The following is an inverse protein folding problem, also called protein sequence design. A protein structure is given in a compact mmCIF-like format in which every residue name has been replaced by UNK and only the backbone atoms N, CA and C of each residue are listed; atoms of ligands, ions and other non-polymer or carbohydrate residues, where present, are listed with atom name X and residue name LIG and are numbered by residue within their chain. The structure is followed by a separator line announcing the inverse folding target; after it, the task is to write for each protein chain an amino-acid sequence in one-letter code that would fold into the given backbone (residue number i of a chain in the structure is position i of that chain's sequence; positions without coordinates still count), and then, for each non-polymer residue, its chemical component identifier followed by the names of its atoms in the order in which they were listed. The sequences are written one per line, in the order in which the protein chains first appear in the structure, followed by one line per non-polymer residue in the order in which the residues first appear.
data_IF_337035016947
#
_entry.id   IF_337035016947
#
_cell.length_a   1.000
_cell.length_b   1.000
_cell.length_c   1.000
_cell.angle_alpha   90.00
_cell.angle_beta   90.00
_cell.angle_gamma   90.00
#
_symmetry.space_group_name_H-M   'P 1'
#
loop_
_entity.id
_entity.type
_entity.pdbx_description
1 polymer ?
#
# COMPACT_ATOMS: atom_id res chain seq x y z
N UNK A 1 -12.26 19.35 9.94
CA UNK A 1 -10.93 18.85 9.09
C UNK A 1 -11.47 18.60 7.54
N UNK A 2 -10.64 19.02 7.12
CA UNK A 2 -10.59 19.63 5.48
C UNK A 2 -10.11 17.79 5.30
N UNK A 3 -10.74 16.89 4.48
CA UNK A 3 -11.45 15.59 3.67
C UNK A 3 -10.68 15.95 2.22
N UNK A 4 -9.47 15.47 2.40
CA UNK A 4 -8.74 15.52 0.61
C UNK A 4 -9.76 13.81 -0.26
N UNK A 5 -9.09 13.10 0.18
CA UNK A 5 -9.89 11.48 -0.47
C UNK A 5 -10.58 10.81 0.15
N UNK A 6 -9.82 10.63 1.72
CA UNK A 6 -10.23 9.25 2.28
C UNK A 6 -10.50 10.08 4.04
N UNK A 7 -11.29 9.22 5.04
CA UNK A 7 -11.17 9.63 6.01
C UNK A 7 -11.78 8.29 7.18
N UNK A 8 -10.73 8.02 7.80
CA UNK A 8 -11.49 6.89 8.30
C UNK A 8 -12.45 7.20 10.31
N UNK A 9 -12.14 8.70 9.95
CA UNK A 9 -13.61 9.14 10.79
C UNK A 9 -14.52 9.94 10.38
N UNK A 10 -15.71 9.36 11.02
CA UNK A 10 -16.98 10.45 10.42
C UNK A 10 -17.33 11.55 11.30
N UNK A 11 -17.65 12.58 10.68
CA UNK A 11 -17.66 13.72 10.86
C UNK A 11 -18.08 14.15 12.88
N UNK A 12 -18.56 13.18 13.07
CA UNK A 12 -19.16 13.20 14.95
C UNK A 12 -17.94 12.33 15.54
N UNK A 13 -17.39 11.67 14.76
CA UNK A 13 -16.31 10.71 16.03
C UNK A 13 -14.86 11.26 15.63
N UNK A 14 -14.78 11.12 17.20
CA UNK A 14 -12.88 11.71 17.93
C UNK A 14 -12.35 10.30 17.17
N UNK A 15 -12.33 9.02 17.44
CA UNK A 15 -10.97 8.11 16.65
C UNK A 15 -11.78 7.15 15.97
N UNK A 16 -11.08 6.57 15.21
CA UNK A 16 -11.80 5.69 13.68
C UNK A 16 -11.80 4.05 14.37
N UNK A 17 -12.27 3.91 15.85
CA UNK A 17 -12.72 2.49 16.43
C UNK A 17 -13.27 1.95 15.39
N UNK A 18 -14.48 2.39 15.27
CA UNK A 18 -15.24 1.66 13.54
C UNK A 18 -14.43 1.31 12.55
N UNK A 19 -13.78 1.93 11.76
CA UNK A 19 -12.83 1.70 10.78
C UNK A 19 -12.65 0.16 11.07
N UNK A 20 -11.91 0.00 12.12
CA UNK A 20 -10.85 -1.01 12.43
C UNK A 20 -12.10 -2.17 12.68
N UNK A 21 -13.30 -2.18 13.22
CA UNK A 21 -14.14 -3.05 13.58
C UNK A 21 -14.67 -3.55 12.25
N UNK A 22 -15.41 -2.57 11.29
CA UNK A 22 -15.63 -2.80 9.72
C UNK A 22 -14.62 -2.97 9.09
N UNK A 23 -13.21 -3.23 8.83
CA UNK A 23 -12.49 -3.51 7.99
C UNK A 23 -11.99 -4.94 8.64
N UNK A 24 -12.04 -5.22 9.38
CA UNK A 24 -11.55 -6.84 10.29
C UNK A 24 -12.87 -7.57 9.45
N UNK A 25 -14.36 -7.02 10.08
CA UNK A 25 -15.33 -8.35 9.55
C UNK A 25 -15.35 -7.89 8.17
N UNK A 26 -15.37 -6.66 7.57
CA UNK A 26 -15.13 -6.91 5.68
C UNK A 26 -14.44 -8.21 5.35
N UNK A 27 -13.02 -8.26 6.10
CA UNK A 27 -12.06 -9.01 5.38
C UNK A 27 -12.13 -10.35 5.85
N UNK A 28 -12.84 -10.66 6.51
CA UNK A 28 -13.53 -12.04 6.69
C UNK A 28 -14.53 -12.47 5.98
N UNK A 29 -15.81 -11.55 5.43
CA UNK A 29 -16.36 -11.23 4.19
C UNK A 29 -15.52 -11.82 2.74
N UNK A 30 -14.57 -10.90 2.53
CA UNK A 30 -13.70 -11.16 1.65
C UNK A 30 -12.52 -12.36 1.51
N UNK A 31 -12.35 -12.80 2.69
CA UNK A 31 -11.74 -14.44 2.56
C UNK A 31 -12.58 -15.36 2.33
N UNK A 32 -13.69 -15.27 2.52
CA UNK A 32 -14.70 -16.63 2.93
C UNK A 32 -15.20 -16.69 1.58
N UNK A 33 -15.36 -15.35 0.82
CA UNK A 33 -15.91 -15.29 -0.60
C UNK A 33 -14.40 -15.66 -1.60
N UNK A 34 -13.50 -15.46 -1.52
CA UNK A 34 -12.18 -15.84 -2.30
C UNK A 34 -12.33 -17.44 -1.91
N UNK A 35 -12.05 -18.13 -0.62
CA UNK A 35 -12.22 -19.76 -0.66
C UNK A 35 -13.20 -20.26 -1.44
N UNK A 36 -15.00 -19.73 -1.13
CA UNK A 36 -15.65 -19.93 -2.07
C UNK A 36 -15.52 -20.29 -4.16
N UNK A 37 -14.57 -19.14 -4.29
CA UNK A 37 -14.51 -18.95 -5.93
C UNK A 37 -13.16 -19.53 -6.21
N UNK A 38 -12.00 -19.00 -5.55
CA UNK A 38 -10.77 -19.68 -6.05
C UNK A 38 -10.04 -20.56 -5.17
N UNK A 39 -10.37 -21.27 -4.33
CA UNK A 39 -10.06 -22.38 -4.06
C UNK A 39 -9.44 -23.63 -5.11
N UNK A 40 -10.12 -24.04 -6.09
CA UNK A 40 -9.29 -24.50 -6.80
C UNK A 40 -7.95 -23.72 -7.76
N UNK A 41 -7.77 -23.10 -7.48
CA UNK A 41 -6.80 -21.56 -8.06
C UNK A 41 -5.80 -22.09 -7.21
N UNK A 42 -5.72 -21.99 -6.08
CA UNK A 42 -5.24 -21.44 -4.87
C UNK A 42 -4.20 -23.38 -4.67
N UNK A 43 -5.44 -24.25 -4.51
CA UNK A 43 -4.77 -25.31 -4.61
C UNK A 43 -4.31 -26.06 -5.72
N UNK A 44 -4.19 -25.56 -7.05
CA UNK A 44 -3.41 -25.66 -8.36
C UNK A 44 -1.97 -25.31 -8.41
N UNK A 45 -2.33 -23.95 -7.94
CA UNK A 45 -1.21 -23.03 -7.80
C UNK A 45 -0.16 -23.50 -6.45
N UNK A 46 -0.57 -23.72 -5.32
CA UNK A 46 -0.09 -24.78 -4.55
C UNK A 46 1.22 -26.05 -4.50
N UNK A 47 -0.13 -26.83 -5.37
CA UNK A 47 1.11 -28.41 -6.08
C UNK A 47 1.68 -28.53 -6.74
N UNK A 48 2.14 -27.08 -7.83
CA UNK A 48 2.83 -26.62 -9.16
C UNK A 48 4.37 -26.04 -8.68
N UNK A 49 4.01 -24.74 -7.19
CA UNK A 49 5.26 -24.04 -6.79
C UNK A 49 5.62 -24.51 -5.54
N UNK A 50 7.06 -24.98 -5.96
CA UNK A 50 8.33 -24.83 -4.57
C UNK A 50 8.06 -23.53 -4.03
N UNK A 51 6.97 -22.93 -3.53
CA UNK A 51 7.03 -21.75 -3.34
C UNK A 51 7.01 -21.36 -1.76
N UNK A 52 8.52 -21.01 -1.13
CA UNK A 52 8.88 -20.45 0.10
C UNK A 52 7.85 -20.03 0.96
N UNK A 53 7.48 -20.62 2.45
CA UNK A 53 6.44 -20.24 3.15
C UNK A 53 5.14 -18.91 2.85
N UNK A 54 5.03 -18.44 1.71
CA UNK A 54 3.47 -18.11 1.25
C UNK A 54 2.49 -18.73 1.51
N UNK A 55 1.36 -17.75 2.93
CA UNK A 55 0.15 -18.39 3.20
C UNK A 55 -1.02 -18.35 2.18
N UNK A 56 -2.14 -19.26 2.13
CA UNK A 56 -2.70 -19.45 1.50
C UNK A 56 -3.76 -18.08 1.24
N UNK A 57 -3.63 -17.29 2.40
CA UNK A 57 -4.72 -15.65 2.64
C UNK A 57 -3.57 -14.62 1.63
N UNK A 58 -2.37 -15.22 1.65
CA UNK A 58 -1.41 -13.98 0.81
C UNK A 58 -1.62 -14.21 -0.79
N UNK A 59 -1.96 -15.26 -0.93
CA UNK A 59 -2.53 -16.23 -2.55
C UNK A 59 -3.63 -14.99 -2.41
N UNK A 60 -4.73 -15.51 -1.98
CA UNK A 60 -5.74 -14.40 -1.80
C UNK A 60 -5.31 -13.29 -2.19
N UNK A 61 -4.40 -12.37 -1.89
CA UNK A 61 -4.77 -10.82 -1.59
C UNK A 61 -3.86 -10.97 -3.33
N UNK A 62 -3.31 -11.65 -3.66
CA UNK A 62 -2.33 -11.41 -4.80
C UNK A 62 -2.70 -11.70 -5.94
N UNK A 63 -4.04 -12.21 -6.12
CA UNK A 63 -4.75 -13.15 -7.14
C UNK A 63 -5.94 -11.41 -6.98
N UNK A 64 -5.79 -10.84 -5.68
CA UNK A 64 -7.08 -9.59 -5.78
C UNK A 64 -6.88 -8.72 -6.40
N UNK A 65 -5.09 -8.50 -6.50
CA UNK A 65 -4.24 -7.69 -6.64
C UNK A 65 -4.32 -7.53 -8.14
N UNK A 66 -3.78 -8.66 -9.04
CA UNK A 66 -4.10 -8.91 -10.28
C UNK A 66 -5.01 -8.64 -10.89
N UNK A 67 -6.74 -9.49 -10.44
CA UNK A 67 -8.06 -9.00 -11.06
C UNK A 67 -8.57 -7.70 -10.98
N UNK A 68 -7.96 -6.83 -9.73
CA UNK A 68 -8.37 -5.52 -9.53
C UNK A 68 -7.48 -4.81 -10.46
N UNK A 69 -6.17 -4.50 -10.70
CA UNK A 69 -5.60 -4.10 -11.37
C UNK A 69 -5.47 -4.09 -12.94
N UNK A 70 -5.92 -5.71 -13.32
CA UNK A 70 -6.55 -5.63 -14.37
C UNK A 70 -7.48 -4.69 -15.00
N UNK A 71 -8.81 -5.21 -14.13
CA UNK A 71 -9.77 -4.05 -14.56
C UNK A 71 -9.39 -3.14 -14.73
N UNK A 72 -8.99 -2.31 -13.44
CA UNK A 72 -8.36 -0.93 -14.03
C UNK A 72 -7.49 -0.45 -14.85
N UNK A 73 -6.51 -0.90 -15.11
CA UNK A 73 -5.64 -0.47 -15.78
C UNK A 73 -5.41 -1.15 -17.55
N UNK A 74 -5.78 -2.21 -17.17
CA UNK A 74 -5.92 -3.23 -18.39
C UNK A 74 -6.67 -2.53 -19.98
N UNK A 75 -6.86 -1.48 -20.55
CA UNK A 75 -7.25 -0.51 -21.41
C UNK A 75 -6.02 0.21 -21.78
N UNK A 76 -5.59 0.64 -20.83
CA UNK A 76 -4.51 1.88 -20.72
C UNK A 76 -3.21 0.99 -20.72
N UNK A 77 -2.85 0.24 -20.88
CA UNK A 77 -1.68 -1.17 -20.85
C UNK A 77 -1.64 -1.29 -22.10
N UNK A 78 -2.57 -1.82 -22.92
CA UNK A 78 -3.03 -2.09 -24.21
C UNK A 78 -2.33 -1.07 -25.12
N UNK A 79 -2.62 0.34 -24.65
CA UNK A 79 -1.80 1.07 -25.56
C UNK A 79 -0.44 1.33 -25.67
N UNK A 80 0.30 0.84 -24.52
CA UNK A 80 1.33 1.33 -24.50
C UNK A 80 1.97 0.45 -25.44
N UNK A 81 3.45 0.81 -26.74
CA UNK A 81 3.92 0.11 -27.53
C UNK A 81 5.83 0.06 -26.41
N UNK A 82 6.06 -1.05 -27.04
CA UNK A 82 7.20 -1.75 -26.45
C UNK A 82 8.66 -0.76 -26.23
N UNK A 83 8.58 0.12 -26.91
CA UNK A 83 9.63 1.55 -26.99
C UNK A 83 9.26 2.40 -26.23
N UNK A 84 7.98 3.08 -26.23
CA UNK A 84 7.63 3.42 -24.83
C UNK A 84 7.88 2.76 -23.21
N UNK A 85 7.54 1.88 -23.49
CA UNK A 85 7.75 0.73 -21.64
C UNK A 85 9.33 0.91 -21.96
N UNK A 86 10.11 1.09 -22.18
CA UNK A 86 11.95 0.92 -22.59
C UNK A 86 12.31 2.64 -22.25
N UNK A 87 11.51 3.62 -22.56
CA UNK A 87 12.07 4.69 -22.17
C UNK A 87 11.29 4.94 -20.23
N UNK A 88 10.34 4.37 -20.31
CA UNK A 88 9.67 4.68 -18.44
C UNK A 88 10.50 4.11 -17.93
N UNK A 89 10.98 2.94 -18.57
CA UNK A 89 12.06 1.73 -17.19
C UNK A 89 13.11 2.47 -17.25
N UNK A 90 13.67 2.70 -18.00
CA UNK A 90 15.21 3.33 -18.54
C UNK A 90 15.19 4.48 -17.58
N UNK A 91 14.45 5.37 -17.15
CA UNK A 91 14.07 6.32 -16.57
C UNK A 91 13.78 6.42 -14.93
N UNK A 92 12.57 5.45 -14.85
CA UNK A 92 12.41 4.55 -13.72
C UNK A 92 13.88 4.37 -12.93
N UNK A 93 14.84 3.57 -13.33
CA UNK A 93 16.08 2.99 -13.61
C UNK A 93 17.46 3.70 -13.06
N UNK A 94 17.21 4.87 -13.72
CA UNK A 94 18.32 5.84 -13.81
C UNK A 94 17.72 6.40 -12.34
N UNK A 95 16.52 7.11 -12.76
CA UNK A 95 16.16 7.94 -10.97
C UNK A 95 16.89 7.16 -9.64
N UNK A 96 16.26 5.26 -9.85
CA UNK A 96 16.84 5.05 -8.70
C UNK A 96 18.36 5.14 -8.22
N UNK A 97 18.84 4.55 -9.21
CA UNK A 97 20.50 4.29 -9.58
C UNK A 97 21.58 5.29 -9.37
N UNK A 98 20.67 7.15 -9.86
CA UNK A 98 21.26 8.35 -9.42
C UNK A 98 20.84 9.39 -8.81
N UNK A 99 21.31 9.39 -7.33
CA UNK A 99 20.66 10.08 -6.43
C UNK A 99 20.66 11.54 -7.18
N UNK A 100 21.56 11.88 -7.87
CA UNK A 100 22.40 13.45 -8.00
C UNK A 100 21.14 13.64 -9.97
N UNK A 101 20.85 12.54 -10.17
CA UNK A 101 19.81 12.87 -11.84
C UNK A 101 18.78 12.68 -11.21
N UNK A 102 18.46 12.89 -10.09
CA UNK A 102 16.47 12.37 -9.31
C UNK A 102 15.95 13.75 -10.13
N UNK A 103 16.18 15.03 -9.45
CA UNK A 103 14.85 15.96 -9.92
C UNK A 103 15.01 16.05 -11.82
N UNK A 104 16.02 16.09 -12.64
CA UNK A 104 16.14 15.79 -13.74
C UNK A 104 14.98 14.96 -14.59
N UNK A 105 15.39 13.42 -14.00
CA UNK A 105 14.54 12.63 -14.35
C UNK A 105 13.08 11.96 -13.41
N UNK A 106 13.25 12.79 -12.39
CA UNK A 106 11.34 12.91 -12.10
C UNK A 106 10.79 14.05 -13.19
N UNK A 107 11.13 15.04 -13.70
CA UNK A 107 10.94 15.89 -14.54
C UNK A 107 10.39 15.25 -15.74
N UNK A 108 11.13 14.38 -16.43
CA UNK A 108 11.53 13.52 -17.40
C UNK A 108 10.66 12.57 -17.61
N UNK A 109 10.04 11.84 -15.95
CA UNK A 109 9.17 10.95 -15.78
C UNK A 109 7.95 11.71 -16.01
N UNK A 110 7.57 12.80 -15.25
CA UNK A 110 6.23 13.42 -15.59
C UNK A 110 5.61 13.50 -16.42
N UNK A 111 6.91 14.04 -17.82
CA UNK A 111 6.51 14.16 -19.09
C UNK A 111 5.92 13.05 -20.14
N UNK A 112 6.82 12.04 -19.60
CA UNK A 112 6.83 10.41 -20.62
C UNK A 112 5.82 9.70 -19.98
N UNK A 113 5.10 10.11 -18.24
CA UNK A 113 4.54 9.50 -17.59
C UNK A 113 2.92 9.84 -18.74
N UNK A 114 2.67 11.54 -18.65
CA UNK A 114 1.44 12.13 -19.22
C UNK A 114 1.64 11.92 -20.56
N UNK A 115 2.68 11.49 -21.67
CA UNK A 115 2.45 11.33 -23.14
C UNK A 115 2.26 9.84 -23.42
N UNK A 116 2.58 8.94 -22.60
CA UNK A 116 2.49 7.57 -22.57
C UNK A 116 1.37 6.68 -21.59
N UNK A 117 1.27 7.24 -20.93
CA UNK A 117 0.45 6.30 -19.91
C UNK A 117 -1.03 7.40 -19.40
N UNK A 118 -1.43 7.92 -20.69
CA UNK A 118 -2.60 9.01 -20.89
C UNK A 118 -3.54 8.21 -20.10
N UNK A 119 -4.11 8.90 -19.22
CA UNK A 119 -5.61 8.47 -18.26
C UNK A 119 -6.25 8.68 -18.53
N UNK A 120 -7.24 8.00 -19.28
CA UNK A 120 -8.42 8.40 -19.30
C UNK A 120 -9.65 7.54 -18.19
N UNK A 121 -10.05 8.45 -17.61
CA UNK A 121 -11.01 8.22 -16.47
C UNK A 121 -13.04 7.95 -16.84
N UNK A 122 -12.54 7.54 -18.35
CA UNK A 122 -14.24 7.09 -19.20
C UNK A 122 -14.02 5.53 -18.10
N UNK A 123 -15.51 5.21 -17.25
CA UNK A 123 -15.57 4.01 -16.98
C UNK A 123 -15.06 3.22 -17.88
N UNK A 124 -14.41 2.22 -18.25
CA UNK A 124 -13.91 1.62 -19.17
C UNK A 124 -15.30 0.37 -19.75
N UNK A 125 -16.11 0.42 -20.30
CA UNK A 125 -16.29 -0.50 -21.07
C UNK A 125 -15.55 -1.86 -21.57
N UNK A 126 -15.71 -3.48 -20.30
CA UNK A 126 -14.71 -4.06 -19.76
C UNK A 126 -14.80 -5.17 -20.85
N UNK A 127 -13.25 -5.65 -20.64
CA UNK A 127 -13.10 -6.63 -21.57
C UNK A 127 -11.53 -7.87 -20.46
N UNK A 128 -12.40 -8.83 -20.16
CA UNK A 128 -11.36 -9.86 -19.70
C UNK A 128 -9.95 -9.78 -20.06
N UNK A 129 -9.09 -10.16 -19.41
CA UNK A 129 -7.62 -10.63 -20.41
C UNK A 129 -8.08 -11.99 -20.93
N UNK A 130 -7.64 -11.91 -22.08
CA UNK A 130 -8.04 -12.72 -23.44
C UNK A 130 -6.83 -13.62 -23.77
N UNK A 131 -5.39 -13.03 -23.12
CA UNK A 131 -4.68 -14.27 -23.48
C UNK A 131 -3.59 -13.53 -23.16
N UNK A 132 -2.83 -14.26 -22.95
CA UNK A 132 -1.05 -13.90 -22.05
C UNK A 132 -0.63 -12.74 -22.29
N UNK A 133 -0.67 -12.14 -24.16
CA UNK A 133 0.37 -11.06 -24.50
C UNK A 133 -0.70 -9.77 -23.61
N UNK A 134 -1.39 -9.75 -22.96
CA UNK A 134 -2.62 -8.91 -22.65
C UNK A 134 -2.04 -8.75 -21.06
N UNK A 135 -2.12 -9.75 -20.24
CA UNK A 135 -1.51 -9.84 -19.05
C UNK A 135 -0.24 -9.50 -19.15
N UNK A 136 0.74 -9.51 -20.22
CA UNK A 136 2.25 -9.29 -19.94
C UNK A 136 2.31 -7.37 -20.58
N UNK A 137 1.43 -7.31 -21.04
CA UNK A 137 1.34 -5.93 -21.45
C UNK A 137 1.25 -5.06 -20.21
N UNK A 138 -0.21 -5.92 -19.65
CA UNK A 138 -0.63 -5.12 -17.95
C UNK A 138 0.55 -4.87 -17.32
N UNK A 139 1.36 -5.85 -17.07
CA UNK A 139 2.30 -6.45 -15.98
C UNK A 139 3.34 -4.80 -16.55
N UNK A 140 3.81 -5.12 -17.85
CA UNK A 140 5.40 -4.15 -17.89
C UNK A 140 4.01 -2.65 -18.29
N UNK A 141 2.85 -2.19 -18.38
CA UNK A 141 2.43 -0.79 -17.85
C UNK A 141 2.69 -0.58 -16.07
N UNK A 142 2.64 -1.50 -15.41
CA UNK A 142 2.39 -1.82 -14.17
C UNK A 142 3.93 -1.35 -13.68
N UNK A 143 4.78 -2.03 -14.34
CA UNK A 143 6.19 -1.63 -14.11
C UNK A 143 6.60 -0.52 -14.29
N UNK A 144 6.08 0.14 -15.37
CA UNK A 144 6.74 1.27 -16.67
C UNK A 144 6.12 2.32 -15.39
N UNK A 145 4.88 2.41 -14.87
CA UNK A 145 4.65 3.38 -13.87
C UNK A 145 5.81 3.35 -12.64
N UNK A 146 6.70 2.50 -12.01
CA UNK A 146 6.91 3.08 -11.17
C UNK A 146 6.08 2.72 -9.69
N UNK A 147 5.70 2.83 -9.77
CA UNK A 147 4.14 2.97 -8.33
C UNK A 147 4.10 1.44 -8.13
N UNK A 148 4.30 0.58 -8.26
CA UNK A 148 3.75 -0.77 -8.24
C UNK A 148 5.18 -2.15 -7.93
N UNK A 149 6.21 -1.65 -7.67
CA UNK A 149 7.23 -2.58 -7.22
C UNK A 149 7.23 -3.77 -6.76
N UNK A 150 6.63 -3.91 -5.77
CA UNK A 150 6.45 -5.42 -5.10
C UNK A 150 4.77 -5.89 -5.54
N UNK A 151 4.11 -5.12 -6.21
CA UNK A 151 2.81 -5.87 -6.94
C UNK A 151 3.50 -6.39 -8.17
N UNK A 152 4.09 -5.53 -8.56
CA UNK A 152 4.62 -6.26 -9.97
C UNK A 152 5.80 -7.79 -10.16
N UNK A 153 6.48 -7.49 -8.63
CA UNK A 153 7.36 -8.59 -8.53
C UNK A 153 6.32 -10.09 -8.45
N UNK A 154 5.55 -10.02 -7.97
CA UNK A 154 4.32 -11.52 -7.62
C UNK A 154 3.74 -11.17 -8.69
N UNK A 155 3.06 -10.22 -9.49
CA UNK A 155 2.49 -10.75 -10.58
C UNK A 155 3.19 -11.07 -11.82
N UNK A 156 4.52 -10.70 -11.91
CA UNK A 156 5.64 -11.65 -12.75
C UNK A 156 5.80 -12.87 -12.29
N UNK A 157 5.83 -13.58 -10.70
CA UNK A 157 5.23 -15.19 -10.61
C UNK A 157 4.37 -15.73 -11.45
N UNK A 158 2.92 -14.96 -11.13
CA UNK A 158 1.73 -15.79 -11.54
C UNK A 158 1.81 -15.07 -12.94
N UNK A 159 2.45 -14.81 -13.62
CA UNK A 159 2.35 -14.77 -15.24
C UNK A 159 3.80 -15.66 -15.65
N UNK A 160 4.51 -16.23 -15.19
CA UNK A 160 5.16 -17.38 -15.07
C UNK A 160 4.41 -18.54 -15.18
N UNK A 161 3.56 -18.65 -14.05
CA UNK A 161 2.85 -19.97 -13.24
C UNK A 161 1.76 -19.91 -15.45
N UNK A 162 1.20 -18.90 -15.02
CA UNK A 162 0.07 -19.03 -15.95
C UNK A 162 0.29 -19.41 -17.35
N UNK A 163 1.31 -19.28 -17.57
CA UNK A 163 2.78 -19.63 -19.04
C UNK A 163 2.55 -21.34 -19.16
N UNK A 164 2.41 -21.84 -17.96
CA UNK A 164 2.88 -23.56 -17.78
C UNK A 164 1.50 -23.95 -18.22
N UNK A 165 0.57 -23.61 -17.75
CA UNK A 165 -1.11 -24.35 -17.66
C UNK A 165 -1.64 -23.96 -19.56
N UNK A 166 -2.63 -25.37 -19.85
CA UNK A 166 -2.94 -25.14 -20.89
C UNK A 166 -3.99 -23.52 -21.04
N UNK A 167 -3.89 -23.39 -22.19
CA UNK A 167 -4.28 -21.99 -22.78
C UNK A 167 -5.92 -21.96 -21.86
N UNK A 168 -7.04 -22.88 -22.04
CA UNK A 168 -8.11 -23.10 -21.58
C UNK A 168 -8.51 -22.58 -20.40
N UNK A 169 -7.21 -23.16 -19.77
CA UNK A 169 -7.06 -23.21 -17.96
C UNK A 169 -6.69 -22.26 -17.68
N UNK A 170 -5.86 -21.39 -17.98
CA UNK A 170 -5.43 -19.82 -18.22
C UNK A 170 -6.58 -18.66 -18.12
N UNK A 171 -7.58 -18.96 -19.43
CA UNK A 171 -8.24 -17.94 -19.54
C UNK A 171 -9.80 -18.26 -18.56
N UNK A 172 -10.02 -19.53 -18.03
CA UNK A 172 -10.90 -19.96 -16.94
C UNK A 172 -10.34 -19.06 -15.56
N UNK A 173 -8.95 -19.50 -15.50
CA UNK A 173 -8.39 -18.68 -14.28
C UNK A 173 -8.44 -17.44 -14.09
N UNK A 174 -8.38 -16.48 -15.30
CA UNK A 174 -8.24 -14.91 -15.40
C UNK A 174 -9.83 -14.60 -15.53
N UNK A 175 -10.66 -15.42 -15.77
CA UNK A 175 -12.10 -14.87 -16.16
C UNK A 175 -12.65 -14.89 -14.36
N UNK A 176 -11.96 -16.49 -14.23
CA UNK A 176 -12.80 -16.16 -11.99
C UNK A 176 -11.65 -15.44 -11.01
N UNK A 177 -10.48 -14.79 -11.45
CA UNK A 177 -9.86 -14.08 -10.83
C UNK A 177 -10.88 -12.42 -10.81
N UNK A 178 -10.98 -12.09 -12.30
CA UNK A 178 -11.59 -10.80 -12.49
C UNK A 178 -13.60 -11.18 -11.98
N UNK A 179 -13.64 -12.11 -12.13
CA UNK A 179 -14.99 -11.95 -11.27
C UNK A 179 -14.85 -11.44 -9.94
N UNK A 180 -13.95 -12.34 -9.32
CA UNK A 180 -13.37 -11.93 -7.70
C UNK A 180 -13.33 -10.72 -7.61
N UNK A 181 -12.38 -9.85 -8.57
CA UNK A 181 -11.71 -8.56 -8.21
C UNK A 181 -13.37 -7.93 -8.18
N UNK A 182 -14.34 -8.05 -8.97
CA UNK A 182 -15.87 -7.16 -9.77
C UNK A 182 -16.49 -7.40 -8.65
N UNK A 183 -17.20 -8.46 -7.75
CA UNK A 183 -17.77 -8.96 -6.48
C UNK A 183 -16.95 -7.90 -5.72
N UNK A 184 -16.03 -8.01 -5.53
CA UNK A 184 -14.92 -7.44 -4.10
C UNK A 184 -14.98 -5.80 -4.83
N UNK A 185 -15.08 -5.06 -5.87
CA UNK A 185 -15.54 -4.03 -6.10
C UNK A 185 -16.66 -3.18 -5.82
N UNK A 186 -17.75 -3.70 -6.06
CA UNK A 186 -19.39 -3.67 -5.39
C UNK A 186 -19.44 -3.47 -4.42
N UNK A 187 -18.94 -4.81 -3.50
CA UNK A 187 -18.93 -4.75 -2.18
C UNK A 187 -18.30 -4.34 -1.26
N UNK A 188 -17.01 -3.69 -1.49
CA UNK A 188 -16.36 -2.78 -0.73
C UNK A 188 -16.77 -1.58 -1.06
N UNK A 189 -17.14 -1.07 -2.20
CA UNK A 189 -17.79 -0.40 -2.15
C UNK A 189 -19.10 0.31 -1.13
N UNK A 190 -20.11 -0.93 -0.88
CA UNK A 190 -21.15 -0.81 -0.20
C UNK A 190 -20.50 -0.72 1.06
N UNK A 191 -19.65 -1.69 1.55
CA UNK A 191 -19.27 -1.01 3.08
C UNK A 191 -18.00 -0.36 3.25
N UNK A 192 -17.20 -0.17 2.63
CA UNK A 192 -16.01 0.89 2.90
C UNK A 192 -16.40 1.91 2.16
N UNK A 193 -17.12 2.12 1.63
CA UNK A 193 -17.70 3.59 0.68
C UNK A 193 -17.54 4.92 1.85
N UNK A 194 -18.11 4.51 2.69
CA UNK A 194 -18.10 5.84 3.89
C UNK A 194 -16.86 6.79 4.26
N UNK A 195 -15.91 5.39 4.19
CA UNK A 195 -14.36 5.91 4.21
C UNK A 195 -13.87 6.69 3.25
N UNK A 196 -14.63 6.44 1.73
CA UNK A 196 -14.13 6.97 0.65
C UNK A 196 -14.32 7.69 -0.30
N UNK A 197 -15.61 8.47 0.84
CA UNK A 197 -16.80 9.10 -0.01
C UNK A 197 -16.09 10.39 -1.23
N UNK A 198 -14.74 10.95 -0.60
CA UNK A 198 -14.43 12.32 -1.42
C UNK A 198 -13.41 11.64 -2.74
N UNK A 199 -12.95 10.49 -2.53
CA UNK A 199 -12.17 10.01 -3.91
C UNK A 199 -12.42 10.45 -5.09
N UNK A 200 -13.70 10.54 -5.31
CA UNK A 200 -14.01 10.43 -6.94
C UNK A 200 -13.85 12.21 -6.73
N UNK A 201 -14.92 13.06 -6.38
CA UNK A 201 -14.89 14.35 -6.21
C UNK A 201 -13.33 14.88 -6.36
N UNK A 202 -12.47 14.35 -5.80
CA UNK A 202 -10.93 14.82 -5.66
C UNK A 202 -10.46 14.37 -7.20
N UNK A 203 -10.76 13.15 -6.96
CA UNK A 203 -10.51 13.00 -9.08
C UNK A 203 -11.00 13.67 -9.89
N UNK A 204 -12.01 13.86 -10.08
CA UNK A 204 -12.35 15.43 -10.85
C UNK A 204 -11.97 16.54 -10.54
N UNK A 205 -11.34 17.10 -9.82
CA UNK A 205 -10.63 18.34 -9.45
C UNK A 205 -9.26 18.02 -9.76
N UNK A 206 -8.86 17.23 -9.52
CA UNK A 206 -6.92 16.65 -9.79
C UNK A 206 -6.82 17.18 -10.88
N UNK A 207 -7.74 16.82 -11.93
CA UNK A 207 -7.72 16.61 -13.58
C UNK A 207 -6.50 18.24 -14.01
N UNK A 208 -7.19 18.80 -13.49
CA UNK A 208 -6.56 19.96 -14.93
C UNK A 208 -5.33 20.97 -13.49
N UNK A 209 -5.28 20.37 -12.40
CA UNK A 209 -4.45 20.94 -11.21
C UNK A 209 -2.82 20.49 -11.58
N UNK A 210 -2.70 19.24 -11.54
CA UNK A 210 -1.56 18.42 -11.59
C UNK A 210 -1.04 17.99 -12.64
N UNK A 211 -0.60 18.84 -13.84
CA UNK A 211 -0.74 17.50 -15.29
C UNK A 211 0.66 17.33 -16.07
N UNK A 212 1.49 17.55 -14.94
CA UNK A 212 3.11 17.26 -15.01
C UNK A 212 4.30 17.01 -13.94
N UNK A 213 2.90 16.02 -12.94
CA UNK A 213 3.78 15.40 -12.01
C UNK A 213 4.43 14.00 -11.82
N UNK A 214 5.60 13.37 -11.64
CA UNK A 214 5.68 12.50 -11.61
C UNK A 214 5.08 11.01 -10.87
N UNK A 215 4.34 11.62 -10.17
CA UNK A 215 3.38 10.88 -9.15
C UNK A 215 1.99 10.94 -9.81
N UNK A 216 1.23 11.06 -10.76
CA UNK A 216 0.33 11.18 -11.48
C UNK A 216 -0.49 10.15 -11.58
N UNK A 217 -0.14 8.75 -11.31
CA UNK A 217 0.08 7.72 -11.61
C UNK A 217 -1.03 7.33 -9.75
N UNK A 218 -0.02 7.74 -9.01
CA UNK A 218 -0.29 6.98 -7.47
C UNK A 218 -1.46 8.23 -7.08
N UNK A 219 -1.57 9.55 -7.74
CA UNK A 219 -2.39 10.49 -7.00
C UNK A 219 -3.53 10.64 -8.18
N UNK A 220 -3.82 9.38 -8.80
CA UNK A 220 -5.07 9.26 -9.84
C UNK A 220 -5.73 7.96 -9.98
N UNK A 221 -5.40 7.00 -8.71
CA UNK A 221 -5.28 6.01 -7.89
C UNK A 221 -7.59 5.60 -7.98
N UNK A 222 -7.81 5.00 -8.33
CA UNK A 222 -9.40 4.56 -8.36
C UNK A 222 -9.87 4.53 -6.94
N UNK A 223 -10.88 5.02 -6.64
CA UNK A 223 -11.20 4.22 -5.29
C UNK A 223 -11.46 2.48 -5.02
N UNK A 224 -11.50 2.00 -5.76
CA UNK A 224 -11.54 0.20 -5.52
C UNK A 224 -10.02 0.29 -5.09
N UNK A 225 -9.19 1.34 -5.47
CA UNK A 225 -7.72 0.70 -5.35
C UNK A 225 -7.16 0.87 -3.59
N UNK A 226 -8.14 1.98 -3.01
CA UNK A 226 -8.20 2.48 -2.03
C UNK A 226 -8.84 1.28 -0.83
N UNK A 227 -9.94 1.12 -1.67
CA UNK A 227 -10.59 -0.49 -0.84
C UNK A 227 -9.95 -1.55 -0.43
N UNK A 228 -8.83 -2.07 -1.81
CA UNK A 228 -7.80 -2.85 -2.35
C UNK A 228 -7.10 -2.76 -0.92
N UNK A 229 -6.33 -1.54 -0.58
CA UNK A 229 -4.99 -1.25 0.04
C UNK A 229 -5.51 -1.37 1.56
N UNK A 230 -7.10 -0.89 1.99
CA UNK A 230 -7.77 -1.03 3.24
C UNK A 230 -7.35 -2.58 3.85
N UNK A 231 -8.07 -3.78 2.59
CA UNK A 231 -8.19 -5.05 3.00
C UNK A 231 -7.42 -5.57 3.04
N UNK A 232 -6.12 -5.20 1.41
CA UNK A 232 -4.70 -5.79 1.88
C UNK A 232 -3.69 -5.75 2.94
N UNK A 233 -3.83 -4.59 3.20
CA UNK A 233 -3.35 -4.37 5.03
C UNK A 233 -3.93 -5.34 6.03
N UNK A 234 -5.35 -5.36 6.05
CA UNK A 234 -5.80 -5.83 7.38
C UNK A 234 -5.31 -7.68 6.79
N UNK A 235 -5.30 -8.17 5.94
CA UNK A 235 -4.72 -9.34 5.09
C UNK A 235 -3.45 -9.21 5.74
N UNK A 236 -2.75 -8.64 5.20
CA UNK A 236 -1.06 -8.62 5.73
C UNK A 236 -0.83 -8.65 7.15
N UNK A 237 -1.17 -7.67 7.86
CA UNK A 237 -1.41 -7.76 9.52
C UNK A 237 -1.76 -8.85 10.36
N UNK A 238 -3.18 -9.77 9.79
CA UNK A 238 -3.46 -11.43 10.11
C UNK A 238 -2.34 -12.01 9.62
N UNK A 239 -1.82 -12.01 8.45
CA UNK A 239 -0.55 -13.29 8.34
C UNK A 239 1.04 -12.60 8.95
N UNK A 240 1.17 -11.52 9.07
CA UNK A 240 2.37 -11.20 10.09
C UNK A 240 2.41 -11.14 10.66
N UNK A 241 1.29 -11.53 11.93
CA UNK A 241 0.86 -10.83 13.14
C UNK A 241 2.05 -11.93 13.77
N UNK A 242 2.04 -13.39 14.07
CA UNK A 242 3.04 -13.99 14.68
C UNK A 242 4.25 -13.97 14.65
N UNK A 243 5.00 -13.79 13.20
CA UNK A 243 6.32 -13.09 13.31
C UNK A 243 6.59 -11.81 13.58
N UNK A 244 5.51 -11.08 13.76
CA UNK A 244 5.77 -9.59 14.63
C UNK A 244 5.92 -9.64 16.09
N UNK A 245 5.27 -10.51 16.33
CA UNK A 245 4.74 -11.04 17.97
C UNK A 245 5.99 -11.48 18.48
N UNK A 246 6.86 -12.01 18.01
CA UNK A 246 7.74 -12.76 18.04
C UNK A 246 8.75 -11.97 18.21
N UNK A 247 9.37 -10.22 17.23
CA UNK A 247 9.99 -9.71 17.49
C UNK A 247 10.49 -9.20 19.13
N UNK A 248 11.53 -8.85 19.19
CA UNK A 248 11.89 -8.21 20.67
C UNK A 248 11.98 -6.46 20.60
N UNK A 249 12.08 -6.34 19.60
CA UNK A 249 12.58 -4.53 19.22
C UNK A 249 11.16 -4.02 18.29
N UNK A 250 10.93 -3.26 18.50
CA UNK A 250 9.88 -2.80 17.74
C UNK A 250 10.27 -0.94 17.61
N UNK A 251 9.55 -1.24 15.90
CA UNK A 251 10.01 0.49 15.40
C UNK A 251 8.56 0.67 15.01
N UNK A 252 8.35 2.21 15.41
CA UNK A 252 6.82 2.64 14.86
C UNK A 252 7.11 3.46 14.22
N UNK A 253 7.55 3.37 12.92
CA UNK A 253 7.16 4.40 11.70
C UNK A 253 6.57 5.03 11.19
N UNK A 254 6.93 6.58 11.08
CA UNK A 254 6.30 7.39 10.96
C UNK A 254 6.26 8.28 10.01
N UNK A 255 5.10 8.77 9.12
CA UNK A 255 5.87 9.69 8.01
C UNK A 255 6.08 11.01 8.41
N UNK A 256 6.57 11.59 7.85
CA UNK A 256 6.85 13.47 8.09
C UNK A 256 5.35 14.06 8.38
N UNK A 257 4.18 13.95 7.43
CA UNK A 257 3.53 14.62 7.42
C UNK A 257 2.58 14.65 9.04
N UNK A 258 2.69 13.68 9.99
CA UNK A 258 2.19 13.65 11.01
C UNK A 258 3.03 14.27 11.93
N UNK A 259 3.99 14.97 11.42
CA UNK A 259 4.59 16.25 12.49
C UNK A 259 3.87 17.65 12.33
N UNK A 260 3.45 18.41 13.44
CA UNK A 260 2.75 19.41 13.18
C UNK A 260 3.29 20.88 12.57
N UNK A 261 3.01 21.18 11.52
CA UNK A 261 3.34 22.69 10.92
C UNK A 261 2.62 23.80 11.56
N UNK A 262 1.56 23.57 11.97
CA UNK A 262 0.49 24.95 13.04
C UNK A 262 1.44 25.24 13.94
N UNK A 263 1.79 26.37 13.85
CA UNK A 263 2.46 27.37 14.92
C UNK A 263 4.11 27.01 14.79
N UNK A 264 4.61 26.13 14.87
CA UNK A 264 6.27 26.18 15.38
C UNK A 264 6.50 24.75 14.13
N UNK A 265 7.58 24.83 13.48
CA UNK A 265 8.28 23.98 12.51
C UNK A 265 8.63 23.09 13.41
N UNK A 266 8.72 21.93 12.74
CA UNK A 266 9.10 20.51 14.05
C UNK A 266 10.57 20.76 14.06
N UNK A 267 11.00 20.98 15.30
CA UNK A 267 12.56 20.90 16.33
C UNK A 267 13.10 19.89 15.93
N UNK A 268 12.74 18.57 15.19
CA UNK A 268 13.18 17.20 15.52
C UNK A 268 14.98 17.53 15.18
N UNK A 269 15.47 16.82 15.89
CA UNK A 269 16.99 16.27 15.32
C UNK A 269 17.08 15.47 14.47
N UNK A 270 17.83 15.72 13.05
CA UNK A 270 17.32 14.80 11.72
C UNK A 270 16.17 13.72 11.70
N UNK A 271 16.34 12.61 10.72
CA UNK A 271 15.20 12.14 10.29
C UNK A 271 15.66 10.99 10.20
N UNK A 272 14.82 9.23 10.06
CA UNK A 272 15.56 8.25 10.20
C UNK A 272 16.36 7.56 11.26
N UNK A 273 17.23 6.43 11.36
CA UNK A 273 17.93 6.16 12.46
C UNK A 273 18.26 8.10 13.33
N UNK A 274 18.24 8.67 12.75
CA UNK A 274 18.91 9.87 14.01
C UNK A 274 17.73 10.70 14.65
N UNK A 275 16.69 10.34 14.23
CA UNK A 275 15.16 10.49 14.79
C UNK A 275 15.02 11.04 16.36
N UNK A 276 15.13 12.71 16.41
CA UNK A 276 14.84 12.27 18.18
C UNK A 276 13.79 13.65 18.21
N UNK A 277 12.65 13.50 19.01
CA UNK A 277 11.89 14.26 19.15
C UNK A 277 11.93 15.45 20.16
N UNK A 278 12.16 16.86 19.71
CA UNK A 278 12.26 17.50 20.81
C UNK A 278 11.44 18.26 21.78
N UNK A 279 10.02 17.74 21.46
CA UNK A 279 8.99 17.92 22.34
C UNK A 279 8.18 19.54 21.79
N UNK A 280 8.46 19.88 20.51
CA UNK A 280 8.08 21.38 20.18
C UNK A 280 6.76 21.78 20.23
N UNK A 281 5.68 20.59 20.15
CA UNK A 281 4.48 21.15 20.77
C UNK A 281 3.68 20.19 21.11
N UNK A 282 2.52 20.11 22.30
CA UNK A 282 1.80 19.11 23.20
C UNK A 282 0.66 18.20 22.62
N UNK A 283 0.51 19.74 21.36
CA UNK A 283 -0.37 18.85 20.35
C UNK A 283 0.09 17.89 18.87
N UNK A 284 1.25 17.98 19.06
CA UNK A 284 2.15 17.04 18.22
C UNK A 284 1.90 15.49 18.24
N UNK A 285 0.84 15.14 17.48
CA UNK A 285 0.71 13.51 17.67
C UNK A 285 2.49 12.52 17.03
N UNK A 286 3.31 13.01 16.94
CA UNK A 286 4.71 12.71 17.06
C UNK A 286 5.20 12.84 18.27
N UNK A 287 4.78 14.09 18.72
CA UNK A 287 5.54 14.12 20.61
C UNK A 287 4.59 13.27 21.64
N UNK A 288 3.11 12.88 21.41
CA UNK A 288 2.67 11.89 21.82
C UNK A 288 2.88 10.80 21.76
N UNK A 289 2.98 10.30 20.53
CA UNK A 289 3.53 8.97 20.52
C UNK A 289 5.02 8.66 21.09
N UNK A 290 6.00 9.63 20.88
CA UNK A 290 7.51 9.64 21.29
C UNK A 290 7.10 9.63 23.42
N UNK A 291 5.91 9.76 23.21
CA UNK A 291 5.99 9.98 25.61
C UNK A 291 5.70 8.55 25.49
N UNK A 292 4.92 7.69 24.75
CA UNK A 292 4.56 6.78 25.09
C UNK A 292 5.57 5.73 24.72
N UNK A 293 6.91 5.78 24.17
CA UNK A 293 7.81 4.85 23.44
C UNK A 293 8.13 4.13 24.99
N UNK A 294 8.35 4.51 26.29
CA UNK A 294 8.67 3.85 27.71
C UNK A 294 7.47 2.82 27.53
N UNK A 295 6.56 3.14 27.69
CA UNK A 295 5.35 2.02 28.02
C UNK A 295 5.33 0.94 27.34
N UNK A 296 5.24 1.36 26.00
CA UNK A 296 5.17 0.24 24.83
C UNK A 296 6.13 -0.56 24.18
N UNK A 297 6.61 -0.43 24.48
CA UNK A 297 8.27 -1.21 23.75
C UNK A 297 8.54 -0.84 22.32
N UNK A 298 8.49 0.30 22.45
CA UNK A 298 8.61 0.47 20.71
C UNK A 298 9.53 1.82 20.79
N UNK A 299 10.36 2.23 19.50
CA UNK A 299 11.42 3.07 19.42
C UNK A 299 10.42 4.05 17.94
N UNK A 300 9.85 5.54 18.15
CA UNK A 300 9.42 6.55 17.10
C UNK A 300 10.50 6.63 16.49
N UNK A 301 10.27 6.11 14.82
CA UNK A 301 11.27 6.81 13.83
C UNK A 301 10.52 8.10 13.16
N UNK A 302 10.57 8.89 12.31
CA UNK A 302 10.02 9.56 11.57
C UNK A 302 11.02 9.61 10.09
N UNK A 303 10.22 9.33 9.46
CA UNK A 303 11.01 9.30 7.86
C UNK A 303 10.52 10.14 6.89
N UNK A 304 11.33 10.72 6.02
CA UNK A 304 10.61 11.66 4.77
C UNK A 304 9.65 11.27 3.69
N UNK A 305 10.43 10.17 3.45
CA UNK A 305 9.74 9.22 2.15
C UNK A 305 9.39 8.07 2.64
N UNK A 306 8.91 7.00 1.70
CA UNK A 306 8.96 5.71 1.61
C UNK A 306 10.35 4.91 1.49
N UNK A 307 10.77 5.47 0.10
CA UNK A 307 12.02 5.41 -0.55
C UNK A 307 13.00 5.69 0.73
N UNK A 308 13.26 6.28 1.92
CA UNK A 308 13.76 6.78 2.73
C UNK A 308 14.16 5.13 3.54
N UNK A 309 12.96 3.86 3.40
CA UNK A 309 13.61 2.72 4.10
C UNK A 309 13.96 1.74 3.45
N UNK A 310 13.82 1.73 1.93
CA UNK A 310 14.60 0.84 1.10
C UNK A 310 15.94 1.31 0.85
N UNK A 311 16.57 2.64 1.74
CA UNK A 311 17.89 2.90 1.54
C UNK A 311 18.37 1.62 2.74
N UNK A 312 17.68 1.57 4.10
CA UNK A 312 18.34 0.46 4.91
C UNK A 312 18.46 -1.15 4.61
N UNK A 313 19.76 -1.57 4.39
CA UNK A 313 19.90 -3.27 4.27
C UNK A 313 19.86 -4.26 5.32
N UNK A 314 19.51 -5.03 5.53
CA UNK A 314 19.35 -6.19 6.73
C UNK A 314 21.08 -5.68 7.52
N UNK A 315 22.11 -5.47 6.93
CA UNK A 315 23.44 -5.11 7.51
C UNK A 315 23.54 -3.58 8.22
N UNK A 316 22.29 -3.02 8.21
CA UNK A 316 21.81 -1.91 9.17
C UNK A 316 21.48 -2.36 10.32
N UNK A 317 22.16 -2.31 11.47
CA UNK A 317 22.16 -2.22 12.51
C UNK A 317 19.90 -1.71 13.21
N UNK A 318 19.32 -0.86 12.64
CA UNK A 318 18.52 -0.40 12.92
C UNK A 318 17.33 -1.67 12.63
N UNK A 319 17.37 -2.36 11.55
CA UNK A 319 16.52 -3.79 11.51
C UNK A 319 17.04 -4.83 11.29
N UNK A 320 17.80 -5.23 12.30
CA UNK A 320 17.87 -6.49 12.49
C UNK A 320 17.07 -8.27 12.48
N UNK A 321 17.35 -8.44 12.51
CA UNK A 321 16.44 -10.39 12.73
C UNK A 321 15.47 -10.47 13.48
N UNK A 322 15.77 -9.59 15.20
CA UNK A 322 14.66 -9.30 16.31
C UNK A 322 13.57 -8.12 16.40
N UNK A 323 14.05 -7.15 14.86
CA UNK A 323 13.11 -6.26 15.06
C UNK A 323 11.80 -5.88 14.08
N UNK A 324 10.46 -5.48 14.68
CA UNK A 324 9.13 -5.69 14.25
C UNK A 324 9.34 -4.51 14.18
N UNK A 325 7.99 -3.81 12.73
CA UNK A 325 8.20 -2.66 12.31
C UNK A 325 6.55 -2.15 12.12
N UNK A 326 5.80 -1.44 13.25
CA UNK A 326 4.59 -1.17 12.98
C UNK A 326 4.71 0.36 11.94
N UNK A 327 4.44 0.23 10.85
CA UNK A 327 4.72 0.67 9.33
C UNK A 327 3.10 1.62 9.48
N UNK A 328 3.15 3.20 9.70
CA UNK A 328 1.91 4.12 9.45
C UNK A 328 2.62 4.50 8.14
N UNK A 329 0.77 4.55 7.21
CA UNK A 329 1.12 5.19 5.67
C UNK A 329 -0.29 5.89 5.80
N UNK A 330 -0.25 6.30 4.15
CA UNK A 330 -1.57 6.69 3.80
C UNK A 330 -2.17 5.13 2.64
N UNK A 331 -2.95 5.02 2.60
CA UNK A 331 -3.74 4.20 2.19
C UNK A 331 -3.44 3.12 1.50
N UNK A 332 -2.88 3.90 0.39
CA UNK A 332 -2.73 3.38 -0.77
C UNK A 332 -1.30 3.22 -0.50
N UNK A 333 -0.30 3.32 0.18
CA UNK A 333 1.42 2.51 0.15
C UNK A 333 1.33 1.57 1.81
N UNK A 334 -0.26 1.16 2.33
CA UNK A 334 0.15 0.09 3.10
C UNK A 334 0.88 -1.19 2.54
N UNK A 335 0.31 -1.97 1.28
CA UNK A 335 0.65 -2.84 0.56
C UNK A 335 1.67 -2.94 0.16
N UNK A 336 1.76 -1.77 -0.29
CA UNK A 336 3.98 -1.74 -1.10
C UNK A 336 4.34 -1.52 -0.14
N UNK A 337 4.17 -0.94 0.83
CA UNK A 337 5.48 -0.74 2.21
C UNK A 337 5.25 -2.11 3.12
N UNK A 338 4.27 -2.78 3.07
CA UNK A 338 4.10 -4.13 3.78
C UNK A 338 5.09 -5.13 3.12
N UNK A 339 4.92 -5.17 1.63
CA UNK A 339 5.67 -6.20 1.19
C UNK A 339 7.07 -5.76 0.96
N UNK A 340 7.79 -4.21 0.85
CA UNK A 340 8.73 -4.40 0.93
C UNK A 340 9.65 -4.97 2.30
N UNK A 341 8.40 -4.65 3.33
CA UNK A 341 8.89 -5.08 4.55
C UNK A 341 9.59 -6.67 4.48
N UNK A 342 8.47 -7.32 4.37
CA UNK A 342 8.35 -8.85 4.08
C UNK A 342 9.51 -9.01 3.11
N UNK A 343 9.99 -8.40 1.74
CA UNK A 343 10.81 -8.76 1.12
C UNK A 343 12.62 -8.63 2.34
N UNK A 344 12.19 -7.50 2.59
CA UNK A 344 13.45 -7.19 3.63
C UNK A 344 13.64 -8.51 4.53
N UNK A 345 12.51 -9.15 4.70
CA UNK A 345 11.79 -10.18 5.95
C UNK A 345 12.29 -9.43 7.37
N UNK A 346 11.60 -8.28 7.47
CA UNK A 346 11.07 -7.57 8.38
C UNK A 346 9.87 -8.11 8.61
N UNK A 347 9.07 -9.11 9.91
CA UNK A 347 8.07 -8.42 10.26
C UNK A 347 7.25 -7.05 10.28
N UNK A 348 6.04 -6.85 9.87
CA UNK A 348 5.47 -5.92 9.76
C UNK A 348 3.80 -5.62 10.22
N UNK A 349 3.41 -4.67 10.89
CA UNK A 349 1.82 -4.40 10.74
C UNK A 349 1.74 -2.60 10.21
N UNK A 350 0.65 -3.05 9.16
CA UNK A 350 0.61 -1.92 8.56
C UNK A 350 -0.50 -1.15 9.44
N UNK A 351 -0.57 0.25 9.63
CA UNK A 351 -1.50 0.94 10.14
C UNK A 351 -1.81 2.15 9.72
N UNK A 352 -2.97 2.10 9.05
CA UNK A 352 -3.44 3.50 8.43
C UNK A 352 -3.56 4.86 8.92
N UNK A 353 -3.07 5.72 8.38
CA UNK A 353 -3.50 7.41 8.34
C UNK A 353 -5.04 7.24 8.71
N UNK A 354 -5.39 7.94 9.64
CA UNK A 354 -7.04 8.35 9.61
C UNK A 354 -7.30 9.10 8.33
N UNK A 355 -6.49 9.99 7.76
CA UNK A 355 -7.01 10.73 7.03
C UNK A 355 -5.55 11.22 5.97
N UNK A 356 -5.39 11.62 4.71
CA UNK A 356 -4.58 12.10 4.11
C UNK A 356 -4.00 13.22 4.37
N UNK A 357 -3.05 14.07 4.27
CA UNK A 357 -2.67 15.51 4.39
C UNK A 357 -1.17 15.73 4.17
N UNK A 358 -0.60 15.41 3.27
CA UNK A 358 0.66 15.04 3.03
C UNK A 358 0.93 16.42 2.06
N UNK A 359 2.11 17.28 2.13
CA UNK A 359 1.95 18.45 1.09
C UNK A 359 2.41 18.02 -0.54
N UNK A 360 3.12 17.18 -0.14
CA UNK A 360 3.82 16.50 -1.47
C UNK A 360 2.62 16.11 -2.45
N UNK A 361 1.98 14.85 -1.60
CA UNK A 361 0.77 14.25 -2.82
C UNK A 361 -0.46 15.22 -2.68
N UNK A 362 -1.17 15.60 -1.15
CA UNK A 362 -2.55 15.83 -1.47
C UNK A 362 -2.85 17.10 -1.15
N UNK A 363 -2.25 17.90 -0.30
CA UNK A 363 -2.62 19.58 0.16
C UNK A 363 -1.59 20.26 -0.21
N UNK A 364 -2.18 21.50 -0.46
CA UNK A 364 -0.87 22.68 -0.54
C UNK A 364 0.04 22.96 0.38
N UNK A 365 -1.01 23.28 1.38
CA UNK A 365 0.04 23.36 2.41
C UNK A 365 0.39 22.16 3.53
N UNK A 366 -0.02 21.19 3.51
CA UNK A 366 0.06 20.23 4.04
C UNK A 366 -1.27 20.33 5.55
N UNK A 367 -1.30 19.32 6.04
CA UNK A 367 -2.72 19.37 7.21
C UNK A 367 -1.47 17.77 7.72
N UNK A 368 -1.45 18.35 9.39
CA UNK A 368 -1.46 16.93 10.04
C UNK A 368 -1.89 16.20 9.90
N UNK A 369 -1.53 14.61 10.29
CA UNK A 369 -1.96 13.52 9.95
C UNK A 369 -2.21 13.26 11.42
N UNK A 370 -3.05 11.68 11.65
CA UNK A 370 -2.98 10.39 12.95
C UNK A 370 -3.25 9.93 13.10
N UNK A 371 -3.14 8.75 13.67
CA UNK A 371 -3.30 7.78 13.65
C UNK A 371 -4.78 6.97 14.79
N UNK A 372 -5.19 5.73 15.08
CA UNK A 372 -5.87 5.29 16.05
C UNK A 372 -4.82 5.01 17.36
N UNK A 373 -4.79 5.66 18.21
CA UNK A 373 -3.72 5.22 19.39
C UNK A 373 -4.43 3.82 20.39
N UNK A 374 -5.89 3.48 20.03
CA UNK A 374 -6.23 2.13 20.56
C UNK A 374 -5.47 1.15 20.09
N UNK A 375 -5.82 1.02 18.46
CA UNK A 375 -5.50 -0.07 17.88
C UNK A 375 -4.27 -0.08 17.43
N UNK A 376 -3.64 1.08 17.64
CA UNK A 376 -2.07 0.80 17.97
C UNK A 376 -1.03 0.02 19.35
N UNK A 377 -2.26 0.65 20.11
CA UNK A 377 -1.78 -0.29 21.18
C UNK A 377 -2.48 -2.04 21.19
N UNK A 378 -3.61 -2.31 20.94
CA UNK A 378 -3.77 -3.41 20.64
C UNK A 378 -2.22 -4.25 19.94
N UNK A 379 -2.30 -3.41 18.61
CA UNK A 379 -0.85 -4.29 18.17
C UNK A 379 0.09 -4.36 18.44
N UNK A 380 0.19 -3.40 19.71
CA UNK A 380 1.58 -3.63 20.39
C UNK A 380 1.65 -4.29 21.53
N UNK A 381 0.62 -4.98 21.53
CA UNK A 381 0.26 -5.51 23.68
C UNK A 381 0.75 -7.01 22.42
N UNK A 382 1.61 -7.80 23.05
CA UNK A 382 2.45 -9.31 23.25
C UNK A 382 1.43 -9.74 23.98
N UNK A 383 1.05 -10.79 23.32
CA UNK A 383 -0.17 -11.92 24.42
C UNK A 383 0.73 -12.05 25.86
N UNK A 384 0.52 -11.59 26.62
CA UNK A 384 1.26 -11.75 27.92
C UNK A 384 0.48 -12.82 28.52
N UNK A 385 0.29 -14.18 27.99
CA UNK A 385 0.05 -15.54 28.59
C UNK A 385 1.00 -15.60 29.41
N UNK A 386 0.51 -16.01 30.87
CA UNK A 386 0.50 -16.40 31.95
C UNK A 386 1.71 -16.42 32.28
N UNK A 387 1.85 -15.32 33.42
CA UNK A 387 2.49 -15.46 34.72
C UNK A 387 1.93 -14.52 36.00
N UNK A 388 0.27 -16.07 36.14
CA UNK A 388 -0.25 -16.05 36.72
C UNK A 388 -0.57 -17.32 37.21
N UNK A 389 0.36 -18.22 37.42
CA UNK A 389 -0.03 -19.61 38.18
C UNK A 389 0.87 -20.21 38.88
N UNK A 390 0.99 -19.90 40.30
CA UNK A 390 1.59 -20.72 41.58
C UNK A 390 2.56 -20.03 41.97
#
# INVERSE_FOLDING_TARGET
MERITYSLREQCQIYSDQYYDCISTFTDEVLTEARNRLTPIIQIAHNHQDQENNSQVETILELLILGTLSDVYLKEALNINGMQYRMLKWVTEMRQKYKQLKPAMSYLKGILSKQFLSYHTELSNMTPIQNMSQLHKLIRWLEATGEFGSEVKRLKAWERYLKTLPYKDTLIMLETILSFARWFERRSEEILGQYTAYVNQYLHKSKNKYNRREDIIFCNRRRVEYHLNMVGAEIMNRVFREDFLKTHKRILLLPICMTSPRYLKCQSEGFGKDFKCKACSKECMVNQLTKLEKGLNFRVMVVLHESSISAYNRKDTLFDSHTGVIGVACILNLISGGWMLKDMGIPAQCVPLDYCGCKKHWHDKGIPTCINFKKLQEINKVLSASTNTR
#
